data_IF_338486427075
#
_entry.id   IF_338486427075
#
_cell.length_a   1.000
_cell.length_b   1.000
_cell.length_c   1.000
_cell.angle_alpha   90.00
_cell.angle_beta   90.00
_cell.angle_gamma   90.00
#
_symmetry.space_group_name_H-M   'P 1'
#
loop_
_entity.id
_entity.type
_entity.pdbx_description
1 polymer ?
#
# COMPACT_ATOMS: atom_id res chain seq x y z
N UNK A 1 -45.18 13.84 21.29
CA UNK A 1 -44.40 13.41 19.92
C UNK A 1 -42.85 14.11 20.18
N UNK A 2 -41.88 13.72 21.30
CA UNK A 2 -41.07 14.34 21.27
C UNK A 2 -39.99 14.51 20.29
N UNK A 3 -39.52 15.62 19.91
CA UNK A 3 -38.32 15.67 18.68
C UNK A 3 -37.54 15.96 19.39
N UNK A 4 -36.25 14.76 19.64
CA UNK A 4 -34.76 14.11 20.18
C UNK A 4 -34.43 14.93 18.77
N UNK A 5 -33.80 16.10 18.68
CA UNK A 5 -32.30 16.69 18.10
C UNK A 5 -31.23 16.89 18.99
N UNK A 6 -30.64 15.25 18.56
CA UNK A 6 -29.40 14.97 19.21
C UNK A 6 -28.16 16.37 18.66
N UNK A 7 -27.74 17.55 20.03
CA UNK A 7 -27.12 18.56 19.38
C UNK A 7 -25.66 17.30 19.69
N UNK A 8 -25.35 17.39 18.73
CA UNK A 8 -23.76 17.58 18.11
C UNK A 8 -22.93 18.62 19.49
N UNK A 9 -22.32 17.92 20.28
CA UNK A 9 -21.39 18.98 20.93
C UNK A 9 -20.31 19.06 20.03
N UNK A 10 -20.37 20.39 19.50
CA UNK A 10 -19.47 21.12 18.76
C UNK A 10 -18.36 21.53 19.33
N UNK A 11 -18.15 21.33 20.82
CA UNK A 11 -17.17 21.79 21.52
C UNK A 11 -16.02 20.50 21.05
N UNK A 12 -16.39 19.33 20.85
CA UNK A 12 -15.18 18.33 20.23
C UNK A 12 -14.78 17.99 19.13
N UNK A 13 -15.56 18.74 18.19
CA UNK A 13 -15.58 18.71 16.78
C UNK A 13 -13.83 19.50 16.30
N UNK A 14 -13.38 20.20 16.88
CA UNK A 14 -12.18 20.41 16.27
C UNK A 14 -10.68 20.14 16.41
N UNK A 15 -10.90 19.02 18.43
CA UNK A 15 -9.85 17.88 18.27
C UNK A 15 -9.86 17.25 17.49
N UNK A 16 -11.05 15.95 16.97
CA UNK A 16 -11.29 14.92 16.36
C UNK A 16 -11.08 15.15 15.01
N UNK A 17 -11.21 16.64 14.26
CA UNK A 17 -10.48 16.98 13.08
C UNK A 17 -9.04 16.32 13.12
N UNK A 18 -8.40 17.28 13.83
CA UNK A 18 -6.85 17.49 14.04
C UNK A 18 -6.32 15.81 14.13
N UNK A 19 -6.67 14.57 15.05
CA UNK A 19 -6.43 13.72 15.21
C UNK A 19 -6.73 13.03 13.78
N UNK A 20 -8.13 12.94 13.14
CA UNK A 20 -8.25 12.77 11.89
C UNK A 20 -7.29 12.69 10.77
N UNK A 21 -6.61 14.33 10.93
CA UNK A 21 -6.16 14.65 9.41
C UNK A 21 -4.80 14.02 9.70
N UNK A 22 -4.31 14.12 11.05
CA UNK A 22 -2.85 13.63 11.48
C UNK A 22 -2.85 11.99 11.28
N UNK A 23 -3.64 11.05 10.97
CA UNK A 23 -4.47 9.40 10.69
C UNK A 23 -4.36 9.65 8.91
N UNK A 24 -4.85 10.41 7.97
CA UNK A 24 -4.42 10.21 6.76
C UNK A 24 -3.41 10.83 6.36
N UNK A 25 -2.57 11.60 6.91
CA UNK A 25 -1.47 12.27 6.38
C UNK A 25 -0.25 10.77 6.78
N UNK A 26 -0.73 10.30 7.85
CA UNK A 26 0.81 9.34 8.48
C UNK A 26 0.12 8.19 7.33
N UNK A 27 -1.33 7.90 6.81
CA UNK A 27 -1.12 6.86 5.76
C UNK A 27 -0.75 6.88 4.32
N UNK A 28 -1.04 8.32 3.99
CA UNK A 28 -0.72 8.60 2.46
C UNK A 28 0.79 8.81 2.68
N UNK A 29 1.83 9.36 3.48
CA UNK A 29 2.72 9.56 3.97
C UNK A 29 3.53 7.97 4.16
N UNK A 30 2.90 6.68 4.55
CA UNK A 30 3.46 5.53 4.29
C UNK A 30 3.46 4.92 3.01
N UNK A 31 2.00 5.15 2.34
CA UNK A 31 1.45 4.67 0.71
C UNK A 31 2.66 5.65 -0.08
N UNK A 32 3.20 6.88 0.16
CA UNK A 32 4.38 6.90 -0.65
C UNK A 32 5.59 6.31 -0.18
N UNK A 33 6.39 6.20 0.96
CA UNK A 33 7.04 5.26 1.69
C UNK A 33 7.73 3.99 0.81
N UNK A 34 6.19 3.43 0.80
CA UNK A 34 6.33 2.04 -0.15
C UNK A 34 6.36 2.53 -1.61
N UNK A 35 5.83 3.10 -2.05
CA UNK A 35 5.93 3.40 -3.81
C UNK A 35 7.89 3.87 -4.00
N UNK A 36 8.50 4.60 -3.02
CA UNK A 36 9.80 5.00 -3.36
C UNK A 36 11.13 3.80 -2.88
N UNK A 37 10.09 3.09 -1.81
CA UNK A 37 10.95 1.89 -1.81
C UNK A 37 10.99 0.46 -2.97
N UNK A 38 9.45 0.22 -3.48
CA UNK A 38 9.86 -0.54 -4.50
C UNK A 38 10.39 0.69 -5.93
N UNK A 39 10.81 1.48 -6.10
CA UNK A 39 11.34 2.14 -7.26
C UNK A 39 12.66 1.70 -6.67
N UNK A 40 12.89 1.98 -5.36
CA UNK A 40 14.70 1.28 -5.33
C UNK A 40 14.95 -0.04 -5.56
N UNK A 41 13.93 -0.50 -5.32
CA UNK A 41 14.03 -2.16 -5.27
C UNK A 41 14.45 -2.74 -6.82
N UNK A 42 13.23 -2.06 -7.73
CA UNK A 42 13.65 -2.26 -9.03
C UNK A 42 14.63 -1.53 -9.65
N UNK A 43 15.39 -0.72 -8.92
CA UNK A 43 16.63 -0.62 -9.60
C UNK A 43 17.39 -1.60 -8.75
N UNK A 44 17.60 -1.99 -7.59
CA UNK A 44 18.69 -2.74 -7.06
C UNK A 44 18.59 -3.89 -8.09
N UNK A 45 17.62 -4.54 -8.42
CA UNK A 45 16.85 -5.65 -8.91
C UNK A 45 17.51 -5.83 -10.53
N UNK A 46 17.84 -4.71 -11.53
CA UNK A 46 18.31 -4.42 -12.76
C UNK A 46 19.70 -3.75 -12.20
N UNK A 47 20.20 -3.72 -11.13
CA UNK A 47 22.03 -3.78 -11.15
C UNK A 47 22.44 -5.05 -10.48
N UNK A 48 21.68 -5.58 -9.81
CA UNK A 48 22.35 -7.16 -9.65
C UNK A 48 21.99 -7.86 -10.96
N UNK A 49 20.96 -7.52 -11.94
CA UNK A 49 20.84 -8.13 -13.36
C UNK A 49 22.12 -7.89 -14.04
N UNK A 50 22.50 -6.65 -13.95
CA UNK A 50 23.38 -6.34 -15.46
C UNK A 50 24.95 -6.82 -14.65
N UNK A 51 25.17 -6.65 -13.39
CA UNK A 51 27.01 -6.89 -12.61
C UNK A 51 26.80 -8.32 -12.45
N UNK A 52 25.75 -8.69 -12.38
CA UNK A 52 25.95 -10.37 -11.37
C UNK A 52 25.08 -11.65 -12.21
N UNK A 53 24.35 -11.16 -13.32
CA UNK A 53 23.51 -12.80 -13.71
C UNK A 53 24.16 -13.06 -15.00
N UNK A 54 23.92 -11.27 -15.79
CA UNK A 54 23.99 -11.16 -17.48
C UNK A 54 24.70 -10.07 -17.75
N UNK A 55 26.13 -9.94 -17.44
CA UNK A 55 27.33 -8.41 -17.73
C UNK A 55 27.22 -8.40 -18.88
N UNK A 56 27.29 -7.24 -19.48
CA UNK A 56 28.15 -6.73 -21.11
C UNK A 56 27.24 -6.53 -21.95
N UNK A 57 26.12 -6.64 -21.73
CA UNK A 57 24.81 -5.91 -22.65
C UNK A 57 24.71 -5.00 -22.47
N UNK A 58 24.21 -3.98 -23.81
CA UNK A 58 24.09 -2.41 -24.07
C UNK A 58 22.94 -2.05 -23.11
N UNK A 59 22.77 -0.56 -22.52
CA UNK A 59 21.44 -0.07 -22.08
C UNK A 59 20.28 -0.90 -22.20
N UNK A 60 19.83 -0.88 -23.78
CA UNK A 60 18.77 -0.90 -24.43
C UNK A 60 18.01 -2.07 -23.58
N UNK A 61 18.64 -3.85 -23.68
CA UNK A 61 19.14 -4.16 -23.52
C UNK A 61 18.69 -4.56 -22.13
N UNK A 62 19.31 -3.81 -20.80
CA UNK A 62 18.71 -3.79 -19.41
C UNK A 62 17.04 -3.04 -19.35
N UNK A 63 17.13 -1.52 -19.67
CA UNK A 63 15.74 -1.29 -20.41
C UNK A 63 14.96 -1.79 -20.43
N UNK A 64 14.67 -2.70 -21.60
CA UNK A 64 13.60 -3.88 -21.61
C UNK A 64 13.44 -4.81 -20.30
N UNK A 65 14.09 -5.05 -20.09
CA UNK A 65 14.48 -6.03 -18.93
C UNK A 65 13.46 -5.55 -17.78
N UNK A 66 13.97 -3.95 -17.48
CA UNK A 66 13.94 -2.89 -15.83
C UNK A 66 11.99 -3.18 -16.48
N UNK A 67 11.55 -2.38 -18.05
CA UNK A 67 10.24 -2.71 -18.02
C UNK A 67 9.34 -4.15 -17.81
N UNK A 68 9.60 -5.27 -18.30
CA UNK A 68 9.16 -6.51 -17.87
C UNK A 68 9.47 -6.86 -16.59
N UNK A 69 10.12 -6.64 -15.87
CA UNK A 69 10.62 -6.86 -14.25
C UNK A 69 9.72 -6.10 -13.41
N UNK A 70 9.66 -4.59 -13.79
CA UNK A 70 9.01 -4.23 -12.71
C UNK A 70 8.14 -4.50 -12.03
N UNK A 71 7.15 -4.38 -13.24
CA UNK A 71 5.47 -5.20 -12.30
C UNK A 71 5.72 -6.27 -10.84
N UNK A 72 6.53 -7.27 -11.62
CA UNK A 72 6.35 -8.83 -10.79
C UNK A 72 7.34 -7.72 -9.34
N UNK A 73 8.42 -7.13 -9.66
CA UNK A 73 8.83 -6.60 -8.12
C UNK A 73 7.80 -5.78 -7.64
N UNK A 74 6.97 -5.22 -8.31
CA UNK A 74 5.84 -4.64 -7.61
C UNK A 74 4.94 -5.69 -6.76
N UNK A 75 4.60 -6.51 -7.22
CA UNK A 75 3.57 -7.61 -6.94
C UNK A 75 4.20 -8.37 -5.93
N UNK A 76 5.22 -8.84 -5.87
CA UNK A 76 5.83 -9.95 -4.70
C UNK A 76 6.44 -8.89 -3.30
N UNK A 77 7.13 -7.40 -3.70
CA UNK A 77 7.50 -7.01 -2.85
C UNK A 77 6.47 -5.95 -1.92
N UNK A 78 5.54 -5.44 -3.03
CA UNK A 78 4.64 -4.31 -2.29
C UNK A 78 3.25 -5.15 -1.46
N UNK A 79 3.06 -6.54 -1.78
CA UNK A 79 2.40 -7.16 -1.04
C UNK A 79 3.04 -7.68 0.11
N UNK A 80 4.20 -7.51 0.04
CA UNK A 80 5.21 -8.09 1.46
C UNK A 80 5.14 -6.91 1.84
N UNK A 81 5.54 -6.01 1.44
CA UNK A 81 6.02 -4.58 2.34
C UNK A 81 4.21 -4.00 3.01
N UNK A 82 3.21 -3.74 1.83
CA UNK A 82 1.65 -3.88 2.80
C UNK A 82 1.65 -4.76 3.94
N UNK A 83 1.67 -6.44 4.35
CA UNK A 83 1.51 -6.83 5.12
C UNK A 83 2.48 -6.63 5.93
N UNK A 84 3.86 -6.23 6.06
CA UNK A 84 4.84 -5.71 6.62
C UNK A 84 4.46 -4.65 7.82
N UNK A 85 3.80 -3.68 6.67
CA UNK A 85 3.69 -2.27 7.57
C UNK A 85 2.19 -2.62 8.45
N UNK A 86 1.41 -3.08 7.87
CA UNK A 86 0.07 -3.25 8.63
C UNK A 86 0.02 -4.37 9.60
N UNK A 87 1.15 -5.12 9.70
CA UNK A 87 1.46 -5.90 11.22
C UNK A 87 2.34 -4.62 11.62
N UNK A 88 3.10 -3.74 11.60
CA UNK A 88 3.90 -3.52 12.17
C UNK A 88 2.45 -2.05 12.97
N UNK A 89 1.62 -1.63 12.48
CA UNK A 89 0.73 -0.43 12.48
C UNK A 89 -0.04 -1.38 13.99
N UNK A 90 -0.98 -2.58 12.97
CA UNK A 90 -1.76 -3.38 14.44
C UNK A 90 -0.80 -3.65 15.85
N UNK A 91 -0.06 -4.06 15.67
CA UNK A 91 0.75 -4.46 16.81
C UNK A 91 1.09 -3.03 17.30
N UNK A 92 0.76 -1.90 16.65
CA UNK A 92 1.37 -0.66 17.76
C UNK A 92 0.25 0.38 18.13
N UNK A 93 -1.05 0.31 17.31
CA UNK A 93 -1.80 1.25 17.75
C UNK A 93 -3.40 0.12 17.99
N UNK A 94 -4.07 -0.16 19.22
CA UNK A 94 -5.46 -0.57 19.49
C UNK A 94 -6.93 -0.39 18.64
N UNK A 95 -6.70 1.13 18.57
CA UNK A 95 -7.54 1.90 17.69
C UNK A 95 -7.59 1.90 16.23
N UNK A 96 -8.66 1.39 15.49
CA UNK A 96 -8.68 1.24 14.03
C UNK A 96 -7.93 0.90 13.37
N UNK A 97 -7.44 -0.83 13.93
CA UNK A 97 -6.61 -1.89 13.51
C UNK A 97 -7.58 -2.23 12.12
N UNK A 98 -8.17 -2.20 12.37
CA UNK A 98 -9.58 -2.98 10.79
C UNK A 98 -8.91 -1.62 9.64
N UNK A 99 -9.83 -0.69 9.98
CA UNK A 99 -9.17 0.73 9.24
C UNK A 99 -8.08 0.99 8.57
N UNK A 100 -7.18 0.76 9.19
CA UNK A 100 -5.63 1.02 8.81
C UNK A 100 -5.16 -0.23 7.67
N UNK A 101 -5.96 -1.31 8.39
CA UNK A 101 -5.33 -2.59 6.98
C UNK A 101 -6.17 -2.82 5.82
N UNK A 102 -7.15 -2.13 5.67
CA UNK A 102 -8.10 -2.16 4.68
C UNK A 102 -7.65 -0.45 4.10
N UNK A 103 -7.37 0.38 4.43
CA UNK A 103 -7.25 1.64 3.91
C UNK A 103 -6.01 2.30 3.71
N UNK A 104 -4.94 0.80 4.22
CA UNK A 104 -3.45 1.67 3.57
C UNK A 104 -3.22 0.88 2.03
N UNK A 105 -3.76 -0.51 2.19
CA UNK A 105 -3.93 -0.83 0.57
C UNK A 105 -4.71 -0.35 -0.29
N UNK A 106 -5.92 0.05 -0.20
CA UNK A 106 -6.41 0.89 -0.92
C UNK A 106 -5.48 1.92 -1.29
N UNK A 107 -5.64 3.30 -0.63
CA UNK A 107 -4.81 4.12 -0.35
C UNK A 107 -3.44 4.02 -1.98
N UNK A 108 -2.99 2.73 -1.79
CA UNK A 108 -1.87 2.72 -2.36
C UNK A 108 -2.01 2.39 -3.29
N UNK A 109 -2.82 1.71 -3.69
CA UNK A 109 -3.22 1.22 -5.24
C UNK A 109 -4.08 2.24 -5.56
N UNK A 110 -4.73 3.38 -5.18
CA UNK A 110 -4.89 4.53 -5.69
C UNK A 110 -3.83 5.53 -6.41
N UNK A 111 -2.92 5.02 -5.75
CA UNK A 111 -1.66 5.98 -5.98
C UNK A 111 -0.92 5.19 -7.33
N UNK A 112 -1.11 3.86 -7.08
CA UNK A 112 -0.43 3.35 -8.26
C UNK A 112 -1.05 3.30 -9.70
N UNK A 113 -2.53 3.09 -9.62
CA UNK A 113 -3.49 3.33 -10.43
C UNK A 113 -3.33 4.57 -11.13
N UNK A 114 -2.93 5.54 -10.33
CA UNK A 114 -2.63 7.52 -10.97
C UNK A 114 -1.10 7.14 -11.74
N UNK A 115 -0.16 6.41 -10.94
CA UNK A 115 0.81 6.18 -11.71
C UNK A 115 1.00 5.86 -13.28
N UNK A 116 0.61 4.42 -13.34
CA UNK A 116 0.17 3.45 -14.44
C UNK A 116 -0.41 4.88 -14.95
N UNK A 117 -1.78 4.61 -15.03
CA UNK A 117 -2.40 5.23 -15.87
C UNK A 117 -2.07 6.59 -16.99
N UNK A 118 -1.11 7.50 -16.02
CA UNK A 118 0.03 8.52 -16.97
C UNK A 118 1.18 7.39 -17.46
N UNK A 119 1.71 6.54 -17.17
CA UNK A 119 2.92 6.34 -17.84
C UNK A 119 2.70 5.09 -19.00
N UNK A 120 1.33 4.20 -18.98
CA UNK A 120 1.12 3.46 -19.98
C UNK A 120 0.62 3.79 -20.69
N UNK A 121 0.29 3.41 -22.47
CA UNK A 121 -0.39 3.96 -23.44
C UNK A 121 -1.69 2.55 -23.54
N UNK A 122 -0.85 1.57 -23.66
CA UNK A 122 -1.12 0.28 -23.83
C UNK A 122 -2.27 -0.49 -22.75
N UNK A 123 -3.64 -0.06 -23.29
CA UNK A 123 -4.71 -0.50 -22.09
C UNK A 123 -5.43 -1.78 -21.61
N UNK A 124 -4.77 -2.75 -22.55
CA UNK A 124 -5.75 -4.44 -22.31
C UNK A 124 -4.74 -5.14 -21.21
N UNK A 125 -3.47 -5.07 -21.62
CA UNK A 125 -2.57 -5.73 -21.20
C UNK A 125 -2.17 -5.57 -19.31
N UNK A 126 -2.29 -4.22 -18.89
CA UNK A 126 -2.28 -3.33 -17.57
C UNK A 126 -3.39 -3.57 -16.80
N UNK A 127 -4.22 -3.55 -17.46
CA UNK A 127 -5.59 -3.60 -16.03
C UNK A 127 -5.59 -4.67 -15.22
N UNK A 128 -5.34 -6.52 -16.28
CA UNK A 128 -5.23 -7.38 -15.76
C UNK A 128 -4.63 -7.99 -14.81
N UNK A 129 -3.18 -7.44 -14.71
CA UNK A 129 -1.97 -7.25 -14.08
C UNK A 129 -2.05 -6.64 -13.18
N UNK A 130 -2.95 -4.68 -13.10
CA UNK A 130 -3.36 -4.04 -12.28
C UNK A 130 -4.56 -4.83 -10.94
N UNK A 131 -5.46 -5.27 -12.02
CA UNK A 131 -6.06 -6.45 -10.68
C UNK A 131 -5.67 -7.53 -9.71
N UNK A 132 -4.70 -8.68 -10.40
CA UNK A 132 -3.89 -9.03 -9.63
C UNK A 132 -3.12 -8.47 -8.48
N UNK A 133 -2.19 -7.70 -8.96
CA UNK A 133 -1.46 -6.77 -8.10
C UNK A 133 -2.20 -6.36 -6.52
N UNK A 134 -3.26 -5.53 -7.23
CA UNK A 134 -4.50 -4.82 -6.00
C UNK A 134 -4.64 -6.03 -5.30
N UNK A 135 -5.39 -6.97 -5.79
CA UNK A 135 -5.72 -8.26 -5.33
C UNK A 135 -5.12 -8.88 -4.00
N UNK A 136 -3.81 -9.02 -4.80
CA UNK A 136 -2.69 -9.66 -3.60
C UNK A 136 -2.66 -8.56 -2.06
N UNK A 137 -2.47 -7.12 -2.45
CA UNK A 137 -2.07 -6.38 -1.60
C UNK A 137 -3.29 -6.04 -0.40
N UNK A 138 -4.33 -6.10 -0.76
CA UNK A 138 -5.65 -6.59 -0.10
C UNK A 138 -5.79 -7.60 1.15
N UNK A 139 -5.46 -8.71 0.41
CA UNK A 139 -5.13 -10.01 0.57
C UNK A 139 -4.39 -10.02 1.76
N UNK A 140 -2.97 -8.81 1.61
CA UNK A 140 -1.68 -9.41 2.44
C UNK A 140 -2.20 -8.29 4.04
N UNK A 141 -3.00 -7.32 3.21
CA UNK A 141 -3.84 -6.72 4.76
C UNK A 141 -4.28 -6.99 5.10
N UNK A 142 -5.65 -7.70 4.92
CA UNK A 142 -6.34 -8.64 5.49
C UNK A 142 -5.52 -9.87 5.95
N UNK A 143 -4.86 -10.57 5.41
CA UNK A 143 -4.18 -11.62 6.50
C UNK A 143 -3.43 -11.06 7.77
N UNK A 144 -2.72 -9.71 7.39
CA UNK A 144 -2.00 -9.35 8.37
C UNK A 144 -2.85 -8.39 9.56
N UNK A 145 -4.31 -8.02 9.24
CA UNK A 145 -5.40 -8.05 10.27
C UNK A 145 -5.77 -9.29 11.15
N UNK A 146 -5.82 -10.75 10.46
CA UNK A 146 -6.66 -11.99 10.83
C UNK A 146 -5.82 -12.60 11.69
N UNK A 147 -4.27 -12.60 11.48
CA UNK A 147 -3.33 -12.82 12.40
C UNK A 147 -3.01 -12.16 13.66
N UNK A 148 -2.66 -10.71 13.62
CA UNK A 148 -2.10 -9.90 14.58
C UNK A 148 -3.14 -9.15 15.02
N UNK A 149 -4.43 -8.86 14.81
CA UNK A 149 -5.40 -8.14 15.18
C UNK A 149 -6.40 -8.32 15.95
N UNK A 150 -6.34 -10.15 15.72
CA UNK A 150 -7.09 -10.80 16.78
C UNK A 150 -6.74 -10.93 18.63
N UNK A 151 -5.56 -10.65 18.78
CA UNK A 151 -5.34 -10.33 20.41
C UNK A 151 -5.93 -9.89 21.37
N UNK A 152 -6.76 -8.74 20.19
CA UNK A 152 -8.04 -7.66 21.19
C UNK A 152 -8.76 -8.33 21.90
N UNK A 153 -9.55 -9.51 21.24
CA UNK A 153 -10.86 -10.03 21.60
C UNK A 153 -10.49 -11.40 22.92
N UNK A 154 -9.51 -10.79 23.26
CA UNK A 154 -9.27 -12.41 24.35
C UNK A 154 -8.24 -11.36 25.80
N UNK A 155 -9.53 -10.33 26.28
CA UNK A 155 -8.89 -9.74 27.36
C UNK A 155 -10.30 -9.46 27.56
N UNK A 156 -11.33 -10.49 28.74
CA UNK A 156 -12.28 -10.45 29.39
C UNK A 156 -12.84 -9.28 30.27
#
# INVERSE_FOLDING_TARGET
MCCIISAKDTSKQPIRDMKQKYFWLKLVGTAMLLHVLLILLSIIEVVIYSFLINPGHDDVFYEAHATRSAPWVSYIFGSLFVFLFVKRFVQRFNQQQLLYALALPIVYTIIDYIIISIAMDDTESWVTQFFIGSGLKILAGLIAYFIYGRKELRTP
#
